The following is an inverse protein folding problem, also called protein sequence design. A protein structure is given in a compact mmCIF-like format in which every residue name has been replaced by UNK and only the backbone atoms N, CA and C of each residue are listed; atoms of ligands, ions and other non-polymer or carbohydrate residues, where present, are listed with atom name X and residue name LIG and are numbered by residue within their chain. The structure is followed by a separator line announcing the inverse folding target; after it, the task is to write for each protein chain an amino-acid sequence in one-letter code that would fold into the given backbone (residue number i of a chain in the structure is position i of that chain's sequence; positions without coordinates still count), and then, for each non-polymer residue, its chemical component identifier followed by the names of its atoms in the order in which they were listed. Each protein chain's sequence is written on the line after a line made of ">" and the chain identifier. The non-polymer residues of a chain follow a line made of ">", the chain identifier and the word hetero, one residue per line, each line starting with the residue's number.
data_IF_593878502017
#
_entry.id   IF_593878502017
#
_cell.length_a   1.000
_cell.length_b   1.000
_cell.length_c   1.000
_cell.angle_alpha   90.00
_cell.angle_beta   90.00
_cell.angle_gamma   90.00
#
_symmetry.space_group_name_H-M   'P 1'
#
loop_
_entity.id
_entity.type
_entity.pdbx_description
1 polymer ?
#
# COMPACT_ATOMS: atom_id res chain seq x y z
N UNK A 1 -30.79 -33.06 51.67
CA UNK A 1 -31.87 -32.63 50.82
C UNK A 1 -31.50 -30.87 50.92
N UNK A 2 -30.41 -30.37 50.15
CA UNK A 2 -29.89 -29.16 49.90
C UNK A 2 -29.68 -28.63 48.46
N UNK A 3 -30.53 -28.71 47.69
CA UNK A 3 -30.88 -28.11 46.19
C UNK A 3 -32.10 -27.77 45.76
N UNK A 4 -33.01 -27.52 46.74
CA UNK A 4 -34.14 -26.73 46.61
C UNK A 4 -34.18 -24.99 46.93
N UNK A 5 -34.28 -24.47 45.97
CA UNK A 5 -33.73 -23.20 46.24
C UNK A 5 -32.38 -21.88 46.34
N UNK A 6 -31.76 -22.19 45.41
CA UNK A 6 -30.93 -21.27 44.90
C UNK A 6 -31.17 -20.54 43.78
N UNK A 7 -32.24 -20.50 42.95
CA UNK A 7 -32.13 -19.92 41.69
C UNK A 7 -33.83 -19.39 41.69
N UNK A 8 -34.02 -18.35 41.95
CA UNK A 8 -35.57 -17.79 41.51
C UNK A 8 -36.07 -18.01 40.67
N UNK A 9 -37.00 -18.60 40.16
CA UNK A 9 -37.49 -18.80 39.02
C UNK A 9 -37.67 -17.80 38.05
N UNK A 10 -37.54 -16.74 38.85
CA UNK A 10 -37.69 -14.93 37.79
C UNK A 10 -36.39 -14.95 37.96
N UNK A 11 -35.02 -15.64 37.61
CA UNK A 11 -33.89 -15.30 37.76
C UNK A 11 -33.86 -16.27 35.67
N UNK A 12 -34.60 -17.11 35.91
CA UNK A 12 -34.58 -18.18 34.79
C UNK A 12 -35.43 -17.64 33.81
N UNK A 13 -36.36 -17.08 34.09
CA UNK A 13 -37.05 -16.07 33.28
C UNK A 13 -36.74 -15.08 32.69
N UNK A 14 -35.65 -14.16 33.43
CA UNK A 14 -34.82 -13.16 32.79
C UNK A 14 -33.75 -13.41 32.11
N UNK A 15 -32.95 -14.52 32.33
CA UNK A 15 -31.54 -15.06 31.37
C UNK A 15 -32.24 -15.19 30.35
N UNK A 16 -33.55 -15.95 29.75
CA UNK A 16 -33.90 -16.03 28.42
C UNK A 16 -34.78 -15.02 27.59
N UNK A 17 -34.99 -14.29 28.42
CA UNK A 17 -35.44 -12.18 28.13
C UNK A 17 -34.24 -11.81 27.62
N UNK A 18 -33.07 -12.28 28.19
CA UNK A 18 -31.61 -11.61 28.17
C UNK A 18 -31.09 -12.12 27.09
N UNK A 19 -31.22 -13.41 26.74
CA UNK A 19 -30.59 -14.26 25.48
C UNK A 19 -31.56 -13.76 24.08
N UNK A 20 -33.08 -13.68 24.39
CA UNK A 20 -33.25 -13.42 23.51
C UNK A 20 -33.41 -11.46 22.95
N UNK A 21 -32.93 -11.04 23.81
CA UNK A 21 -32.42 -9.74 23.44
C UNK A 21 -31.24 -9.58 22.68
N UNK A 22 -30.43 -10.31 23.26
CA UNK A 22 -28.84 -10.35 22.52
C UNK A 22 -28.93 -10.75 21.07
N UNK A 23 -29.61 -11.91 20.96
CA UNK A 23 -29.94 -12.36 19.33
C UNK A 23 -30.66 -11.38 18.71
N UNK A 24 -31.77 -10.75 19.32
CA UNK A 24 -32.29 -9.85 18.25
C UNK A 24 -31.34 -8.58 18.08
N UNK A 25 -30.28 -7.64 18.79
CA UNK A 25 -29.81 -6.99 18.98
C UNK A 25 -28.12 -7.51 18.37
N UNK A 26 -27.63 -8.99 17.94
CA UNK A 26 -27.01 -9.68 17.22
C UNK A 26 -27.32 -9.53 15.86
N UNK A 27 -28.60 -9.82 15.48
CA UNK A 27 -29.29 -9.96 14.22
C UNK A 27 -29.93 -8.38 13.17
N UNK A 28 -29.63 -7.71 14.17
CA UNK A 28 -29.94 -5.99 13.73
C UNK A 28 -28.26 -5.69 13.37
N UNK A 29 -27.68 -5.80 14.43
CA UNK A 29 -25.77 -4.66 14.36
C UNK A 29 -25.18 -5.91 13.10
N UNK A 30 -25.30 -7.35 12.93
CA UNK A 30 -24.30 -7.88 11.95
C UNK A 30 -24.88 -7.52 10.26
N UNK A 31 -25.78 -7.38 10.12
CA UNK A 31 -25.63 -6.96 8.15
C UNK A 31 -25.51 -5.13 8.38
N UNK A 32 -25.05 -4.38 9.41
CA UNK A 32 -24.93 -2.78 9.07
C UNK A 32 -23.13 -2.97 9.37
N UNK A 33 -22.67 -4.28 9.94
CA UNK A 33 -21.21 -4.43 9.93
C UNK A 33 -20.84 -4.63 8.59
N UNK A 34 -21.60 -6.02 8.18
CA UNK A 34 -21.55 -6.43 7.03
C UNK A 34 -21.74 -5.95 5.48
N UNK A 35 -22.74 -4.79 5.52
CA UNK A 35 -22.86 -3.81 4.94
C UNK A 35 -21.64 -2.55 4.60
N UNK A 36 -21.56 -2.49 5.66
CA UNK A 36 -20.26 -1.45 6.04
C UNK A 36 -18.79 -1.97 5.14
N UNK A 37 -18.36 -3.05 5.81
CA UNK A 37 -17.42 -4.21 5.24
C UNK A 37 -17.28 -4.19 4.11
N UNK A 38 -18.33 -4.50 3.00
CA UNK A 38 -18.58 -5.00 2.01
C UNK A 38 -18.48 -3.35 0.74
N UNK A 39 -19.00 -2.67 1.44
CA UNK A 39 -19.22 -1.11 0.59
C UNK A 39 -17.58 -0.64 0.67
N UNK A 40 -17.07 -0.51 1.71
CA UNK A 40 -15.56 -0.15 2.13
C UNK A 40 -15.13 -0.81 1.15
N UNK A 41 -14.77 -2.27 1.61
CA UNK A 41 -13.67 -2.87 0.11
C UNK A 41 -13.95 -2.92 -0.87
N UNK A 42 -15.47 -2.89 -1.47
CA UNK A 42 -15.56 -2.32 -3.22
C UNK A 42 -14.87 -1.08 -3.20
N UNK A 43 -15.13 0.11 -2.59
CA UNK A 43 -14.29 1.39 -2.89
C UNK A 43 -12.84 1.57 -2.42
N UNK A 44 -12.11 0.22 -2.07
CA UNK A 44 -10.29 0.35 -1.53
C UNK A 44 -10.33 -0.30 -3.12
N UNK A 45 -11.02 -1.89 -3.33
CA UNK A 45 -10.53 -2.26 -4.19
C UNK A 45 -11.00 -1.55 -5.97
N UNK A 46 -11.73 -0.83 -6.15
CA UNK A 46 -11.76 0.32 -6.85
C UNK A 46 -10.45 1.42 -6.99
N UNK A 47 -10.19 1.49 -6.17
CA UNK A 47 -8.98 2.54 -5.68
C UNK A 47 -7.51 1.55 -6.08
N UNK A 48 -7.42 0.50 -5.35
CA UNK A 48 -6.33 -0.39 -6.20
C UNK A 48 -6.50 -0.36 -7.79
N UNK A 49 -7.48 -0.87 -8.09
CA UNK A 49 -7.76 -1.10 -9.98
C UNK A 49 -7.24 0.04 -10.34
N UNK A 50 -7.53 1.14 -9.95
CA UNK A 50 -6.94 2.60 -10.56
C UNK A 50 -6.08 2.98 -10.71
N UNK A 51 -5.53 2.07 -9.85
CA UNK A 51 -3.44 2.35 -9.34
C UNK A 51 -3.41 3.70 -8.63
N UNK A 52 -4.60 3.91 -7.68
CA UNK A 52 -4.23 5.50 -6.69
C UNK A 52 -3.65 4.69 -5.75
N UNK A 53 -3.82 3.35 -5.16
CA UNK A 53 -3.34 2.88 -3.98
C UNK A 53 -2.47 1.39 -4.50
N UNK A 54 -1.25 1.08 -4.08
CA UNK A 54 -0.20 0.27 -4.56
C UNK A 54 -0.62 -0.59 -3.08
N UNK A 55 -0.72 -1.98 -3.20
CA UNK A 55 -1.28 -2.86 -2.27
C UNK A 55 0.31 -4.04 -2.38
N UNK A 56 1.25 -3.60 -1.37
CA UNK A 56 2.48 -4.26 -1.53
C UNK A 56 2.25 -5.79 -0.33
N UNK A 57 2.17 -7.09 -0.93
CA UNK A 57 2.42 -7.94 -0.63
C UNK A 57 3.90 -8.26 -0.11
N UNK A 58 4.56 -8.93 0.79
CA UNK A 58 5.57 -9.47 1.12
C UNK A 58 5.77 -10.64 0.30
N UNK A 59 6.44 -11.11 -0.61
CA UNK A 59 6.19 -11.88 -2.22
C UNK A 59 7.87 -12.56 -1.92
N UNK A 60 8.60 -12.44 -0.77
CA UNK A 60 9.90 -13.12 0.06
C UNK A 60 10.57 -14.09 -0.98
N UNK A 61 11.25 -12.76 -1.83
CA UNK A 61 11.78 -13.32 -3.51
C UNK A 61 13.28 -13.43 -3.07
N UNK A 62 13.95 -13.67 -1.79
CA UNK A 62 15.46 -13.22 -1.51
C UNK A 62 15.99 -15.13 -1.96
N UNK A 63 15.46 -15.74 -2.31
CA UNK A 63 16.09 -16.92 -2.75
C UNK A 63 16.03 -16.76 -4.40
N UNK A 64 15.43 -15.76 -4.58
CA UNK A 64 15.17 -16.23 -6.04
C UNK A 64 16.35 -14.93 -7.38
N UNK A 65 16.90 -14.80 -8.10
CA UNK A 65 17.74 -13.97 -8.41
C UNK A 65 17.35 -13.51 -9.24
N UNK A 66 16.46 -12.90 -9.00
CA UNK A 66 15.57 -11.50 -9.69
C UNK A 66 16.09 -10.06 -9.28
N UNK A 67 16.49 -9.67 -9.93
CA UNK A 67 17.52 -8.42 -10.67
C UNK A 67 16.14 -7.01 -10.60
N UNK A 68 16.08 -5.80 -10.27
CA UNK A 68 15.60 -4.46 -10.53
C UNK A 68 15.97 -4.19 -11.94
N UNK A 69 14.77 -4.07 -12.65
CA UNK A 69 15.08 -3.36 -14.03
C UNK A 69 14.78 -1.48 -13.75
N UNK A 70 15.15 -0.24 -13.71
CA UNK A 70 15.03 1.04 -13.80
C UNK A 70 14.79 2.25 -14.59
N UNK A 71 13.67 2.81 -14.88
CA UNK A 71 14.14 4.51 -15.97
C UNK A 71 14.92 5.30 -15.13
N UNK A 72 15.21 5.19 -13.58
CA UNK A 72 15.72 5.98 -13.34
C UNK A 72 16.94 6.68 -14.02
N UNK A 73 17.82 6.18 -14.38
CA UNK A 73 19.13 6.44 -15.10
C UNK A 73 18.61 7.69 -16.18
N UNK A 74 17.69 7.14 -16.81
CA UNK A 74 16.94 8.02 -18.34
C UNK A 74 16.79 9.29 -17.60
N UNK A 75 15.92 9.31 -16.50
CA UNK A 75 15.03 10.46 -15.92
C UNK A 75 15.76 11.35 -15.20
N UNK A 76 17.21 10.86 -14.67
CA UNK A 76 17.93 11.27 -13.45
C UNK A 76 18.96 11.93 -13.78
N UNK A 77 19.59 10.96 -14.86
CA UNK A 77 21.40 10.60 -15.06
C UNK A 77 21.94 9.84 -14.06
N UNK A 78 21.16 9.44 -12.74
CA UNK A 78 22.31 8.70 -11.64
C UNK A 78 21.63 7.03 -12.47
N UNK A 79 22.95 6.47 -12.37
CA UNK A 79 23.09 4.93 -12.64
C UNK A 79 23.60 4.49 -10.95
N UNK A 80 22.41 3.66 -10.88
CA UNK A 80 22.59 2.52 -10.00
C UNK A 80 23.60 1.32 -10.31
N UNK A 81 23.78 0.65 -9.30
CA UNK A 81 24.28 -0.87 -9.35
C UNK A 81 23.58 -1.78 -10.05
N UNK A 82 23.82 -2.26 -10.94
CA UNK A 82 23.02 -3.47 -11.73
C UNK A 82 22.94 -4.88 -11.16
N UNK A 83 23.18 -4.89 -10.28
CA UNK A 83 22.68 -5.91 -9.10
C UNK A 83 22.40 -5.63 -7.94
N UNK A 84 21.44 -4.92 -8.15
CA UNK A 84 20.13 -5.06 -7.10
C UNK A 84 18.95 -5.66 -7.22
N UNK A 85 19.25 -6.89 -6.19
CA UNK A 85 18.38 -7.57 -5.99
C UNK A 85 17.16 -7.76 -5.20
N UNK A 86 16.37 -8.19 -6.11
CA UNK A 86 15.00 -8.12 -5.70
C UNK A 86 14.18 -8.44 -4.10
N UNK A 87 14.02 -8.18 -2.86
CA UNK A 87 13.93 -9.31 -1.91
C UNK A 87 12.48 -9.10 -1.77
N UNK A 88 11.62 -8.81 -2.77
CA UNK A 88 10.13 -9.00 -2.82
C UNK A 88 9.21 -8.26 -1.08
N UNK A 89 9.89 -7.70 -0.44
CA UNK A 89 9.38 -6.63 0.66
C UNK A 89 9.89 -4.89 0.40
N UNK A 90 8.67 -4.61 0.04
CA UNK A 90 8.72 -3.18 -0.75
C UNK A 90 9.48 -1.92 1.02
N UNK A 91 9.52 -2.70 2.31
CA UNK A 91 10.42 -1.77 3.13
C UNK A 91 11.88 -1.63 3.04
N UNK A 92 12.28 -3.13 2.75
CA UNK A 92 13.70 -3.94 2.74
C UNK A 92 14.22 -2.90 1.14
N UNK A 93 13.22 -3.23 -0.19
CA UNK A 93 14.05 -2.98 -1.17
C UNK A 93 14.17 -1.12 -1.30
N UNK A 94 13.06 -0.67 -0.68
CA UNK A 94 12.98 0.97 -0.75
C UNK A 94 13.99 1.28 0.58
N UNK A 95 14.67 1.03 1.59
CA UNK A 95 15.83 1.46 2.23
C UNK A 95 16.99 1.37 1.68
N UNK A 96 17.20 0.13 0.95
CA UNK A 96 18.38 -0.33 0.31
C UNK A 96 18.53 0.63 -1.11
N UNK A 97 17.26 1.05 -1.56
CA UNK A 97 17.24 2.04 -3.00
C UNK A 97 17.81 3.50 -2.69
N UNK A 98 17.01 4.11 -1.37
CA UNK A 98 17.52 5.18 -0.86
C UNK A 98 18.61 5.77 -0.45
N UNK A 99 19.24 4.65 0.13
CA UNK A 99 20.47 4.38 0.55
C UNK A 99 21.80 4.59 -0.47
N UNK A 100 21.37 3.68 -1.53
CA UNK A 100 21.97 4.15 -2.64
C UNK A 100 22.50 4.81 -3.60
N UNK A 101 20.77 5.26 -3.89
CA UNK A 101 20.74 6.81 -4.46
C UNK A 101 21.06 8.07 -3.53
N UNK A 102 20.90 8.16 -2.13
CA UNK A 102 21.45 9.16 -2.00
C UNK A 102 23.13 9.07 -1.62
N UNK A 103 23.38 7.88 -1.39
CA UNK A 103 25.20 8.01 -1.23
C UNK A 103 25.71 8.73 -3.06
N UNK A 104 24.86 7.76 -3.98
CA UNK A 104 25.80 8.30 -5.16
C UNK A 104 24.90 9.51 -5.71
N UNK A 105 23.70 10.04 -4.82
CA UNK A 105 23.53 12.05 -5.42
C UNK A 105 24.36 13.16 -4.91
N UNK A 106 24.70 12.34 -3.94
CA UNK A 106 25.70 13.16 -2.74
C UNK A 106 27.10 13.13 -3.28
N UNK A 107 27.52 11.88 -3.89
CA UNK A 107 28.85 12.04 -4.24
C UNK A 107 29.08 13.14 -5.70
N UNK A 108 28.06 13.12 -5.96
CA UNK A 108 27.76 14.37 -7.32
C UNK A 108 27.25 15.54 -6.86
N UNK A 109 27.67 16.53 -5.55
CA UNK A 109 27.57 17.19 -5.24
C UNK A 109 26.15 17.59 -5.23
N UNK A 110 25.20 16.86 -5.67
CA UNK A 110 23.52 17.31 -5.71
C UNK A 110 22.97 17.03 -4.11
N UNK A 111 21.81 17.83 -4.05
CA UNK A 111 20.58 17.72 -2.91
C UNK A 111 19.73 16.70 -3.50
N UNK A 112 19.50 15.83 -2.14
CA UNK A 112 18.85 14.67 -1.87
C UNK A 112 17.99 15.24 -0.74
N UNK A 113 16.65 14.54 -0.82
CA UNK A 113 15.74 14.06 0.10
C UNK A 113 14.65 13.29 -0.33
N UNK A 114 14.27 12.52 0.40
CA UNK A 114 12.75 12.10 0.56
C UNK A 114 11.90 11.72 1.05
N UNK A 115 10.43 11.22 0.90
CA UNK A 115 9.09 11.55 1.46
C UNK A 115 8.75 9.71 1.48
N UNK A 116 8.37 9.15 2.47
CA UNK A 116 7.33 7.74 2.31
C UNK A 116 6.31 7.74 2.59
N UNK A 117 5.44 6.65 1.81
CA UNK A 117 3.94 6.84 1.66
C UNK A 117 3.50 8.52 0.99
N UNK A 118 3.71 8.89 0.50
CA UNK A 118 3.71 10.67 0.26
C UNK A 118 2.11 10.69 -0.24
N UNK A 119 1.20 11.08 0.05
CA UNK A 119 -0.25 11.93 -0.68
C UNK A 119 0.31 12.95 -1.84
N UNK A 120 -0.18 12.82 -3.15
CA UNK A 120 -0.13 13.49 -4.20
C UNK A 120 -1.85 14.20 -5.18
N UNK A 121 -2.10 15.11 -4.53
CA UNK A 121 -3.54 15.14 -5.13
C UNK A 121 -3.46 15.41 -6.61
N UNK A 122 -3.95 14.51 -7.09
CA UNK A 122 -4.13 14.09 -8.66
C UNK A 122 -5.25 15.14 -9.43
N UNK A 123 -5.34 15.87 -10.62
CA UNK A 123 -6.30 16.48 -11.15
C UNK A 123 -7.65 16.01 -11.17
N UNK A 124 -8.32 14.41 -10.79
CA UNK A 124 -9.50 14.66 -10.39
C UNK A 124 -9.48 14.70 -9.17
N UNK A 125 -8.84 15.60 -8.24
CA UNK A 125 -9.44 15.68 -6.96
C UNK A 125 -8.61 14.74 -5.50
N UNK A 126 -8.76 13.07 -6.72
CA UNK A 126 -8.44 12.03 -5.80
C UNK A 126 -6.74 12.32 -4.90
N UNK A 127 -6.40 12.11 -3.96
CA UNK A 127 -5.23 11.68 -3.11
C UNK A 127 -4.59 10.09 -3.96
N UNK A 128 -3.31 10.16 -4.08
CA UNK A 128 -2.36 9.24 -4.70
C UNK A 128 -1.79 8.61 -3.63
N UNK A 129 -1.29 7.32 -3.07
CA UNK A 129 -0.63 7.42 -2.18
C UNK A 129 1.07 7.10 -3.03
N UNK A 130 2.09 7.65 -2.45
CA UNK A 130 3.25 7.37 -3.62
C UNK A 130 3.79 6.61 -2.07
N UNK A 131 4.90 5.28 -2.78
CA UNK A 131 5.66 4.24 -1.92
C UNK A 131 6.82 5.58 -0.92
N UNK A 132 7.41 6.37 -2.62
CA UNK A 132 8.60 7.08 -2.13
C UNK A 132 8.88 8.13 -2.96
N UNK A 133 8.80 9.31 -2.21
CA UNK A 133 8.35 10.87 -3.41
C UNK A 133 10.07 10.91 -3.02
N UNK A 134 10.69 10.83 -3.84
CA UNK A 134 12.44 11.62 -4.08
C UNK A 134 12.71 12.84 -4.54
N UNK A 135 13.41 14.41 -3.81
CA UNK A 135 13.56 15.30 -4.86
C UNK A 135 15.25 15.33 -4.96
N UNK A 136 16.01 15.53 -5.98
CA UNK A 136 16.83 15.97 -6.51
C UNK A 136 17.02 17.10 -7.49
N UNK A 137 17.69 17.70 -7.15
CA UNK A 137 18.09 19.14 -7.16
C UNK A 137 16.70 19.91 -7.92
N UNK A 138 16.03 19.82 -6.39
CA UNK A 138 14.72 20.33 -6.58
C UNK A 138 13.30 19.68 -7.62
N UNK A 139 14.22 18.65 -8.24
CA UNK A 139 13.14 17.67 -9.30
C UNK A 139 12.77 16.66 -8.62
N UNK A 140 11.19 16.50 -8.63
CA UNK A 140 10.74 15.67 -7.87
C UNK A 140 9.76 14.51 -7.98
N UNK A 141 10.55 13.04 -7.46
CA UNK A 141 10.43 11.95 -8.60
C UNK A 141 9.31 10.75 -7.72
N UNK A 142 8.17 10.27 -8.08
CA UNK A 142 7.26 9.57 -7.44
C UNK A 142 8.27 8.16 -7.92
N UNK A 143 8.45 7.19 -6.57
CA UNK A 143 9.11 5.81 -7.25
C UNK A 143 8.13 4.57 -6.78
N UNK A 144 8.00 3.96 -7.82
CA UNK A 144 6.85 2.63 -7.50
C UNK A 144 8.12 1.57 -7.79
N UNK A 145 7.59 0.27 -6.89
CA UNK A 145 7.86 -1.10 -7.22
C UNK A 145 7.09 -2.00 -7.90
N UNK A 146 7.40 -2.97 -8.62
CA UNK A 146 6.88 -3.88 -9.66
C UNK A 146 7.44 -5.14 -9.47
N UNK A 147 6.51 -5.63 -8.80
CA UNK A 147 6.73 -7.11 -8.24
C UNK A 147 5.74 -8.33 -9.38
N UNK A 148 4.93 -7.90 -9.80
CA UNK A 148 3.91 -8.70 -10.39
C UNK A 148 3.30 -7.71 -11.31
N UNK A 149 2.27 -8.68 -12.38
CA UNK A 149 1.95 -7.96 -13.49
C UNK A 149 0.46 -7.06 -13.01
N UNK A 150 -0.11 -7.19 -11.39
CA UNK A 150 -0.64 -6.01 -11.40
C UNK A 150 -0.45 -4.84 -10.77
N UNK A 151 0.84 -4.95 -10.51
CA UNK A 151 1.85 -3.52 -10.29
C UNK A 151 1.63 -3.16 -11.33
N UNK A 152 2.33 -3.46 -12.31
CA UNK A 152 2.79 -2.66 -13.72
C UNK A 152 1.18 -2.37 -14.26
N UNK A 153 0.16 -3.01 -13.83
CA UNK A 153 -0.87 -2.20 -14.65
C UNK A 153 -1.22 -1.48 -13.60
N UNK A 154 -1.11 -1.12 -11.96
CA UNK A 154 -1.30 -0.25 -11.72
C UNK A 154 -0.36 1.33 -11.81
N UNK A 155 0.94 0.73 -12.13
CA UNK A 155 1.92 1.42 -12.59
C UNK A 155 1.69 2.23 -13.82
N UNK A 156 1.23 1.69 -15.04
CA UNK A 156 0.96 2.77 -16.25
C UNK A 156 -0.11 3.40 -15.69
N UNK A 157 -1.37 2.71 -15.26
CA UNK A 157 -2.29 3.36 -15.07
C UNK A 157 -2.10 5.14 -14.48
N UNK A 158 -1.17 4.79 -13.23
CA UNK A 158 -1.19 6.07 -12.43
C UNK A 158 0.04 6.80 -12.94
N UNK A 159 0.87 6.53 -13.68
CA UNK A 159 1.76 7.58 -14.44
C UNK A 159 1.65 8.40 -15.66
N UNK A 160 0.49 8.16 -16.02
CA UNK A 160 0.02 8.87 -16.98
C UNK A 160 -0.89 10.13 -16.02
N UNK A 161 -1.35 9.82 -15.21
CA UNK A 161 -2.29 10.53 -14.46
C UNK A 161 -1.12 11.50 -13.69
N UNK A 162 -0.12 11.29 -12.82
CA UNK A 162 1.40 11.69 -12.21
C UNK A 162 1.55 12.74 -13.34
N UNK A 163 1.84 12.36 -14.90
CA UNK A 163 2.45 13.06 -15.80
C UNK A 163 1.53 14.21 -16.16
N UNK A 164 0.18 14.17 -15.80
CA UNK A 164 -0.59 15.22 -15.89
C UNK A 164 -0.38 16.67 -14.91
N UNK A 165 0.22 15.97 -13.51
CA UNK A 165 0.45 17.12 -12.79
C UNK A 165 1.99 17.51 -12.56
N UNK A 166 2.32 16.93 -14.11
CA UNK A 166 4.04 17.13 -13.62
C UNK A 166 4.98 16.62 -13.60
N UNK A 167 4.73 15.38 -13.20
CA UNK A 167 5.54 14.40 -12.16
C UNK A 167 6.18 13.05 -12.94
N UNK A 168 7.59 12.76 -13.50
CA UNK A 168 7.72 11.49 -14.02
C UNK A 168 8.07 10.44 -12.78
N UNK A 169 7.65 9.49 -13.00
CA UNK A 169 7.53 8.77 -12.54
C UNK A 169 8.63 7.67 -12.77
N UNK A 170 9.38 7.31 -11.41
CA UNK A 170 10.48 5.93 -11.64
C UNK A 170 9.87 4.38 -11.18
N UNK A 171 10.11 3.83 -11.49
CA UNK A 171 10.22 2.59 -11.83
C UNK A 171 11.11 1.39 -10.87
N UNK A 172 11.32 0.43 -10.39
CA UNK A 172 11.87 -0.39 -10.23
C UNK A 172 11.24 -1.99 -10.39
N UNK A 173 11.38 -2.20 -11.37
CA UNK A 173 10.78 -3.47 -11.34
C UNK A 173 11.19 -4.89 -12.25
N UNK A 174 11.05 -6.27 -11.63
CA UNK A 174 11.74 -7.16 -11.84
C UNK A 174 10.87 -7.56 -13.29
N UNK A 175 9.93 -7.21 -13.66
CA UNK A 175 9.31 -7.46 -15.15
C UNK A 175 9.85 -6.53 -15.76
N UNK A 176 9.74 -7.19 -17.41
CA UNK A 176 10.06 -6.27 -19.04
C UNK A 176 8.96 -5.05 -18.40
N UNK A 177 9.45 -4.00 -18.77
CA UNK A 177 8.73 -2.59 -19.07
C UNK A 177 8.89 -1.89 -20.39
#
# INVERSE_FOLDING_TARGET
>A
MFFKNCVSGRALISSIFAIIIAVIIFIIITPFVLFRRATIGKKTAALIEEGIIFEYHDLNLNDKDLYFNSNLESLTGISLSNDLKASGNVKIDATLIISELQTKVQAEDKTFSFKAMHNITLNDGKDAIVPIFITIDQKSHPIYFVYNETHKNQFNKINSKLYSRGFKSIYFSILPM
#
